data_IF_061214300572
#
_entry.id   IF_061214300572
#
_cell.length_a   1.000
_cell.length_b   1.000
_cell.length_c   1.000
_cell.angle_alpha   90.00
_cell.angle_beta   90.00
_cell.angle_gamma   90.00
#
_symmetry.space_group_name_H-M   'P 1'
#
loop_
_entity.id
_entity.type
_entity.pdbx_description
1 polymer ?
#
# COMPACT_ATOMS: atom_id res chain seq x y z
N UNK A 1 29.09 -21.67 -65.85
CA UNK A 1 27.69 -19.80 -66.06
C UNK A 1 27.07 -20.01 -64.38
N UNK A 2 27.65 -19.78 -63.65
CA UNK A 2 28.24 -18.38 -62.76
C UNK A 2 28.77 -18.27 -61.48
N UNK A 3 30.08 -17.80 -61.93
CA UNK A 3 30.68 -17.79 -60.62
C UNK A 3 30.40 -16.15 -60.02
N UNK A 4 29.95 -16.61 -58.32
CA UNK A 4 30.50 -14.71 -57.85
C UNK A 4 30.35 -15.62 -56.28
N UNK A 5 31.93 -14.96 -56.01
CA UNK A 5 32.31 -14.80 -54.50
C UNK A 5 31.98 -15.60 -53.26
N UNK A 6 32.81 -15.85 -52.49
CA UNK A 6 34.00 -15.66 -52.09
C UNK A 6 34.26 -15.00 -50.69
N UNK A 7 34.72 -15.44 -49.46
CA UNK A 7 34.98 -14.97 -48.40
C UNK A 7 34.07 -15.68 -47.39
N UNK A 8 34.00 -15.29 -46.19
CA UNK A 8 35.56 -15.90 -45.64
C UNK A 8 35.83 -16.81 -43.94
N UNK A 9 35.62 -18.27 -43.50
CA UNK A 9 36.82 -17.91 -42.67
C UNK A 9 36.07 -17.57 -41.20
N UNK A 10 35.52 -18.74 -40.06
CA UNK A 10 36.92 -19.00 -38.93
C UNK A 10 36.09 -19.94 -37.97
N UNK A 11 37.28 -21.54 -37.71
CA UNK A 11 37.11 -21.44 -36.32
C UNK A 11 35.67 -22.24 -35.50
N UNK A 12 36.03 -23.86 -35.99
CA UNK A 12 35.20 -24.81 -34.57
C UNK A 12 36.24 -24.78 -33.68
N UNK A 13 35.05 -24.65 -32.68
CA UNK A 13 35.66 -24.36 -31.16
C UNK A 13 35.93 -26.14 -30.77
N UNK A 14 36.79 -26.49 -30.54
CA UNK A 14 36.88 -27.73 -29.69
C UNK A 14 36.95 -27.51 -28.27
N UNK A 15 35.81 -28.02 -27.87
CA UNK A 15 35.78 -28.56 -26.40
C UNK A 15 36.72 -29.00 -25.40
N UNK A 16 37.05 -28.40 -24.18
CA UNK A 16 37.41 -28.80 -22.96
C UNK A 16 36.33 -28.65 -21.98
N UNK A 17 35.76 -29.79 -21.19
CA UNK A 17 35.16 -30.11 -20.29
C UNK A 17 35.67 -29.36 -18.86
N UNK A 18 34.88 -28.62 -18.01
CA UNK A 18 34.57 -28.85 -16.63
C UNK A 18 33.14 -29.05 -16.23
N UNK A 19 32.95 -30.37 -15.89
CA UNK A 19 31.78 -30.73 -15.12
C UNK A 19 31.76 -30.37 -13.61
N UNK A 20 30.38 -29.93 -13.35
CA UNK A 20 29.88 -29.91 -12.17
C UNK A 20 30.50 -29.33 -11.36
N UNK A 21 30.04 -27.87 -10.78
CA UNK A 21 29.45 -27.20 -9.36
C UNK A 21 28.02 -26.75 -9.70
N UNK A 22 26.99 -27.78 -9.40
CA UNK A 22 25.88 -27.57 -8.78
C UNK A 22 25.84 -27.27 -7.43
N UNK A 23 25.85 -25.99 -6.96
CA UNK A 23 25.45 -25.65 -5.62
C UNK A 23 24.02 -24.73 -5.69
N UNK A 24 23.00 -25.46 -5.56
CA UNK A 24 21.99 -24.93 -4.95
C UNK A 24 22.32 -24.30 -3.75
N UNK A 25 21.29 -22.99 -3.66
CA UNK A 25 21.10 -22.60 -2.22
C UNK A 25 21.45 -21.39 -2.22
N UNK A 26 21.05 -20.65 -2.44
CA UNK A 26 20.43 -19.05 -1.82
C UNK A 26 21.05 -18.61 -0.42
N UNK A 27 22.50 -18.42 -0.54
CA UNK A 27 22.44 -17.30 0.70
C UNK A 27 24.19 -17.05 0.58
N UNK A 28 25.00 -17.82 -0.40
CA UNK A 28 26.18 -17.23 -0.18
C UNK A 28 26.83 -16.19 -1.02
N UNK A 29 27.26 -15.04 -0.43
CA UNK A 29 27.99 -13.98 -1.09
C UNK A 29 29.31 -14.15 -1.79
N UNK A 30 29.51 -13.44 -2.96
CA UNK A 30 30.62 -14.55 -3.61
C UNK A 30 31.42 -13.01 -2.92
N UNK A 31 33.20 -13.85 -3.21
CA UNK A 31 34.02 -13.23 -2.67
C UNK A 31 34.99 -13.01 -3.86
N UNK A 32 35.76 -11.82 -3.49
CA UNK A 32 37.17 -12.11 -3.82
C UNK A 32 38.06 -11.34 -3.19
N UNK A 33 39.29 -11.16 -3.79
CA UNK A 33 40.25 -10.69 -3.23
C UNK A 33 40.82 -9.58 -2.36
N UNK A 34 39.24 -8.72 -2.99
CA UNK A 34 38.87 -7.10 -2.77
C UNK A 34 37.65 -6.81 -1.82
N UNK A 35 36.77 -7.48 -2.18
CA UNK A 35 35.57 -7.59 -1.29
C UNK A 35 34.60 -8.70 -1.44
N UNK A 36 33.53 -8.78 -0.39
CA UNK A 36 32.71 -9.71 -0.18
C UNK A 36 30.92 -9.22 -0.43
N UNK A 37 30.42 -9.52 -1.43
CA UNK A 37 28.97 -9.02 -1.53
C UNK A 37 28.00 -9.81 -0.50
N UNK A 38 27.09 -9.40 0.23
CA UNK A 38 25.74 -10.06 0.90
C UNK A 38 24.45 -9.50 -0.02
N UNK A 39 23.86 -10.19 -1.14
CA UNK A 39 22.30 -9.22 -1.43
C UNK A 39 21.49 -10.08 0.04
N UNK A 40 20.51 -8.36 0.71
CA UNK A 40 19.87 -8.67 1.64
C UNK A 40 18.80 -9.12 1.40
N UNK A 41 18.03 -8.21 0.46
CA UNK A 41 16.93 -8.37 -0.07
C UNK A 41 16.70 -7.30 -1.64
N UNK A 42 15.44 -8.50 -2.10
CA UNK A 42 15.32 -7.72 -3.50
C UNK A 42 13.78 -7.83 -3.49
N UNK A 43 13.33 -6.85 -3.98
CA UNK A 43 11.94 -6.33 -3.65
C UNK A 43 11.47 -5.19 -4.65
N UNK A 44 10.25 -4.68 -5.30
CA UNK A 44 9.21 -3.91 -6.08
C UNK A 44 9.43 -2.54 -5.47
N UNK A 45 9.68 -1.46 -5.83
CA UNK A 45 9.36 -0.05 -4.74
C UNK A 45 9.01 0.54 -5.87
N UNK A 46 8.26 1.91 -5.53
CA UNK A 46 7.71 2.27 -6.42
C UNK A 46 8.71 3.21 -7.06
N UNK A 47 8.36 3.69 -8.56
CA UNK A 47 9.04 4.87 -9.14
C UNK A 47 8.64 5.58 -9.65
N UNK A 48 9.56 6.93 -9.91
CA UNK A 48 8.53 8.53 -10.07
C UNK A 48 9.09 8.36 -11.83
N UNK A 49 9.49 7.30 -12.38
CA UNK A 49 9.75 7.31 -13.72
C UNK A 49 8.37 6.80 -14.90
N UNK A 50 7.66 7.43 -15.76
CA UNK A 50 7.13 7.22 -15.94
C UNK A 50 6.31 5.98 -17.15
N UNK A 51 7.60 5.62 -17.74
CA UNK A 51 7.58 4.47 -18.49
C UNK A 51 7.68 3.63 -17.46
N UNK A 52 8.64 3.61 -16.29
CA UNK A 52 8.90 2.67 -15.46
C UNK A 52 8.08 2.88 -14.21
N UNK A 53 7.47 2.78 -13.97
CA UNK A 53 6.41 2.91 -12.55
C UNK A 53 6.79 2.29 -11.22
N UNK A 54 7.44 1.34 -11.82
CA UNK A 54 8.39 0.47 -11.00
C UNK A 54 10.13 0.41 -10.69
N UNK A 55 10.40 0.03 -9.49
CA UNK A 55 11.60 -0.53 -9.56
C UNK A 55 12.14 -0.92 -9.07
N UNK A 56 13.23 -2.18 -9.19
CA UNK A 56 13.92 -3.50 -8.19
C UNK A 56 14.45 -2.54 -7.29
N UNK A 57 14.32 -2.53 -6.25
CA UNK A 57 15.21 -2.37 -5.33
C UNK A 57 16.05 -3.94 -4.69
N UNK A 58 17.04 -3.78 -4.85
CA UNK A 58 18.46 -4.38 -4.27
C UNK A 58 19.07 -3.48 -2.98
N UNK A 59 18.58 -4.33 -1.87
CA UNK A 59 19.60 -4.10 -0.61
C UNK A 59 21.07 -4.83 -0.20
N UNK A 60 21.83 -4.49 -0.60
CA UNK A 60 23.19 -5.12 -0.61
C UNK A 60 24.31 -4.44 0.70
N UNK A 61 24.95 -5.84 0.84
CA UNK A 61 26.06 -5.00 1.89
C UNK A 61 27.59 -5.48 1.38
N UNK A 62 28.53 -4.55 1.30
CA UNK A 62 29.55 -4.72 0.87
C UNK A 62 30.57 -4.80 1.95
N UNK A 63 31.36 -5.67 1.82
CA UNK A 63 33.06 -5.51 3.01
C UNK A 63 34.13 -5.69 2.19
N UNK A 64 34.81 -5.22 3.18
CA UNK A 64 36.20 -4.87 2.01
C UNK A 64 36.93 -5.87 3.05
N UNK A 65 37.37 -6.86 1.85
CA UNK A 65 38.39 -8.01 2.35
C UNK A 65 39.96 -7.63 2.01
N UNK A 66 40.02 -6.48 1.13
CA UNK A 66 41.67 -6.44 0.84
C UNK A 66 42.09 -5.66 2.20
N UNK A 67 43.33 -5.35 1.53
CA UNK A 67 44.14 -4.73 2.64
C UNK A 67 44.17 -2.79 2.28
N UNK A 68 44.13 -2.32 1.25
CA UNK A 68 43.39 -1.32 1.08
C UNK A 68 42.23 -0.79 1.06
N UNK A 69 42.14 0.64 1.24
CA UNK A 69 40.51 1.35 1.06
C UNK A 69 40.34 1.11 0.00
N UNK A 70 38.39 0.82 0.04
CA UNK A 70 37.97 0.57 -0.65
C UNK A 70 36.73 1.61 -0.94
N UNK A 71 37.07 2.15 -1.84
CA UNK A 71 35.65 3.16 -2.30
C UNK A 71 33.91 2.19 -2.80
N UNK A 72 33.08 2.49 -2.40
CA UNK A 72 31.78 1.71 -2.93
C UNK A 72 31.15 3.09 -3.06
N UNK A 73 30.48 2.85 -4.49
CA UNK A 73 29.05 3.70 -4.86
C UNK A 73 28.45 3.04 -5.30
N UNK A 74 27.39 3.34 -5.61
CA UNK A 74 26.08 3.22 -6.07
C UNK A 74 25.97 2.61 -7.78
N UNK A 75 27.33 3.42 -8.26
CA UNK A 75 27.83 3.43 -9.66
C UNK A 75 28.33 2.31 -10.09
N UNK A 76 29.13 1.71 -8.88
CA UNK A 76 29.79 0.70 -9.14
C UNK A 76 29.36 -0.88 -9.39
N UNK A 77 28.07 -0.76 -8.88
CA UNK A 77 27.25 -1.96 -9.62
C UNK A 77 26.10 -1.66 -10.83
N UNK A 78 26.21 -2.83 -11.60
CA UNK A 78 25.19 -2.73 -13.01
C UNK A 78 23.95 -4.08 -12.50
N UNK A 79 22.73 -3.93 -12.95
CA UNK A 79 22.10 -5.07 -13.08
C UNK A 79 21.66 -5.09 -14.84
N UNK A 80 21.45 -6.41 -14.78
CA UNK A 80 21.33 -6.74 -16.30
C UNK A 80 19.66 -7.76 -16.24
N UNK A 81 19.07 -7.38 -16.83
CA UNK A 81 17.59 -8.15 -17.20
C UNK A 81 17.81 -8.82 -18.52
N UNK A 82 17.84 -10.16 -18.34
CA UNK A 82 17.83 -11.30 -18.85
C UNK A 82 19.54 -10.47 -19.91
N UNK A 83 19.70 -10.45 -20.83
CA UNK A 83 20.85 -10.06 -21.50
C UNK A 83 21.05 -8.61 -21.92
N UNK A 84 20.43 -7.72 -21.27
CA UNK A 84 20.58 -6.44 -21.61
C UNK A 84 21.09 -5.51 -20.17
N UNK A 85 21.93 -4.56 -20.14
CA UNK A 85 21.66 -3.67 -19.10
C UNK A 85 20.62 -3.16 -18.90
N UNK A 86 20.61 -2.87 -17.51
CA UNK A 86 19.37 -1.81 -17.14
C UNK A 86 19.71 -0.39 -16.87
N UNK A 87 18.78 0.70 -17.17
CA UNK A 87 18.93 2.02 -16.66
C UNK A 87 19.00 2.28 -14.98
N UNK A 88 19.13 2.95 -14.05
CA UNK A 88 19.18 2.90 -12.66
C UNK A 88 18.40 4.00 -12.30
N UNK A 89 17.36 3.60 -10.99
CA UNK A 89 16.47 4.78 -10.46
C UNK A 89 17.11 5.52 -9.40
N UNK A 90 16.62 6.78 -9.32
CA UNK A 90 17.21 7.50 -8.44
C UNK A 90 16.43 7.74 -6.72
N UNK A 91 16.77 7.65 -5.90
CA UNK A 91 15.90 7.42 -4.91
C UNK A 91 16.77 8.15 -3.80
N UNK A 92 16.19 8.54 -2.68
CA UNK A 92 16.54 9.29 -1.23
C UNK A 92 17.55 8.58 -0.91
N UNK A 93 17.16 7.36 -0.29
CA UNK A 93 17.76 6.36 -0.05
C UNK A 93 18.76 5.46 -0.67
N UNK A 94 19.52 6.47 -1.42
CA UNK A 94 20.14 5.03 -2.72
C UNK A 94 21.67 5.34 -1.83
N UNK A 95 22.16 4.19 -1.83
CA UNK A 95 23.67 4.04 -1.15
C UNK A 95 24.68 4.92 -1.73
N UNK A 96 24.99 5.44 -0.82
CA UNK A 96 25.95 6.76 -0.83
C UNK A 96 27.22 6.37 -0.99
N UNK A 97 28.10 7.22 -1.80
CA UNK A 97 29.44 6.83 -1.62
C UNK A 97 30.04 6.50 -0.51
N UNK A 98 31.16 5.71 -0.15
CA UNK A 98 31.59 5.84 0.83
C UNK A 98 33.34 5.23 0.63
N UNK A 99 34.06 5.25 1.40
CA UNK A 99 35.36 4.37 1.57
C UNK A 99 35.37 3.75 2.94
N UNK A 100 35.46 2.32 2.55
CA UNK A 100 36.02 0.93 3.89
C UNK A 100 37.27 0.91 3.93
N UNK A 101 37.89 0.97 4.75
CA UNK A 101 39.23 0.30 5.73
C UNK A 101 38.79 -1.16 5.49
N UNK A 102 40.04 -1.62 5.38
CA UNK A 102 40.49 -3.37 5.92
C UNK A 102 39.36 -4.22 6.53
N UNK A 103 38.03 -4.76 6.16
CA UNK A 103 37.47 -5.58 7.47
C UNK A 103 36.31 -4.79 7.77
N UNK A 104 35.63 -3.95 7.08
CA UNK A 104 34.40 -2.89 7.11
C UNK A 104 33.42 -2.95 6.56
N UNK A 105 32.36 -2.62 6.70
CA UNK A 105 31.10 -2.72 5.91
C UNK A 105 30.59 -1.58 5.58
N UNK A 106 29.95 -1.44 3.99
CA UNK A 106 28.38 -0.85 4.01
C UNK A 106 27.24 -1.21 3.56
N UNK A 107 26.13 -0.95 4.26
CA UNK A 107 24.82 -1.46 3.77
C UNK A 107 24.03 -0.52 3.32
N UNK A 108 23.17 -0.43 1.52
CA UNK A 108 22.45 0.39 0.94
C UNK A 108 21.79 -0.33 -0.21
N UNK A 109 21.13 1.01 -0.07
CA UNK A 109 19.66 0.46 -1.32
C UNK A 109 19.97 1.02 -3.22
N UNK A 110 20.12 -0.07 -3.43
CA UNK A 110 20.16 0.19 -4.88
C UNK A 110 18.39 0.17 -5.97
N UNK A 111 18.68 0.73 -6.94
CA UNK A 111 17.74 0.83 -8.10
C UNK A 111 17.68 1.61 -9.15
N UNK A 112 17.05 0.09 -10.08
CA UNK A 112 16.66 -0.25 -11.11
C UNK A 112 15.69 -0.22 -11.64
N UNK A 113 16.05 0.20 -13.25
CA UNK A 113 14.35 0.56 -14.11
C UNK A 113 14.26 -1.23 -14.89
N UNK A 114 13.32 -1.82 -14.64
CA UNK A 114 13.24 -3.45 -14.75
C UNK A 114 11.51 -4.16 -15.00
N UNK A 115 11.85 -4.84 -15.88
CA UNK A 115 10.30 -5.30 -16.14
C UNK A 115 10.00 -6.38 -15.23
N UNK A 116 9.09 -7.01 -14.63
CA UNK A 116 8.25 -7.98 -13.95
C UNK A 116 8.64 -9.07 -14.97
N UNK A 117 8.82 -10.20 -14.58
CA UNK A 117 8.82 -11.93 -14.44
C UNK A 117 10.10 -12.37 -15.59
N UNK A 118 11.51 -11.70 -15.31
CA UNK A 118 12.36 -11.61 -15.68
C UNK A 118 13.62 -12.19 -15.46
N UNK A 119 15.13 -12.81 -16.10
CA UNK A 119 15.96 -13.02 -14.99
C UNK A 119 16.93 -11.93 -15.12
N UNK A 120 17.16 -11.88 -13.89
CA UNK A 120 18.21 -10.47 -13.31
C UNK A 120 19.48 -11.16 -12.58
N UNK A 121 20.20 -10.79 -13.04
CA UNK A 121 22.31 -10.69 -12.35
C UNK A 121 22.72 -9.14 -12.62
N UNK A 122 22.96 -9.06 -10.90
CA UNK A 122 23.62 -7.88 -10.46
C UNK A 122 24.91 -8.37 -10.14
N UNK A 123 26.04 -7.23 -10.93
CA UNK A 123 27.25 -7.02 -11.28
C UNK A 123 27.71 -5.93 -10.01
N UNK A 124 28.89 -6.44 -9.43
CA UNK A 124 29.76 -5.10 -8.38
C UNK A 124 30.57 -5.67 -9.46
N UNK A 125 31.31 -4.24 -9.64
CA UNK A 125 32.84 -3.68 -9.92
C UNK A 125 33.40 -3.20 -9.22
N UNK A 126 34.51 -3.65 -8.56
CA UNK A 126 35.26 -2.92 -7.25
C UNK A 126 36.36 -2.14 -7.81
N UNK A 127 36.11 -0.84 -7.59
CA UNK A 127 37.28 0.17 -7.64
C UNK A 127 38.55 -0.34 -6.97
N UNK A 128 39.14 -1.46 -7.56
CA UNK A 128 40.27 -1.64 -7.06
C UNK A 128 41.30 -2.57 -8.35
N UNK A 129 42.60 -1.88 -8.67
CA UNK A 129 43.65 -2.28 -9.34
C UNK A 129 43.09 -4.35 -9.56
N UNK A 130 43.19 -4.61 -10.82
CA UNK A 130 42.81 -6.25 -11.04
C UNK A 130 41.67 -6.42 -10.33
N UNK A 131 40.92 -5.86 -9.78
CA UNK A 131 39.67 -6.79 -9.30
C UNK A 131 38.59 -7.34 -9.77
N UNK A 132 38.29 -8.55 -10.15
CA UNK A 132 37.60 -9.31 -10.93
C UNK A 132 35.98 -9.04 -10.21
N UNK A 133 35.34 -8.79 -11.50
CA UNK A 133 33.68 -8.36 -11.12
C UNK A 133 33.09 -10.13 -10.48
N UNK A 134 32.06 -9.48 -9.93
CA UNK A 134 30.98 -10.36 -8.59
C UNK A 134 29.43 -10.25 -9.73
N UNK A 135 29.41 -11.47 -9.85
CA UNK A 135 27.97 -11.44 -10.43
C UNK A 135 26.58 -12.14 -9.49
N UNK A 136 25.67 -11.80 -9.79
CA UNK A 136 24.46 -12.45 -8.52
C UNK A 136 23.76 -12.25 -9.20
N UNK A 137 23.14 -13.80 -9.42
CA UNK A 137 21.48 -14.46 -10.05
C UNK A 137 20.78 -13.57 -8.89
N UNK A 138 19.59 -12.75 -9.32
CA UNK A 138 18.83 -12.63 -8.29
C UNK A 138 17.12 -13.42 -8.10
N UNK A 139 16.88 -13.47 -7.21
CA UNK A 139 15.24 -14.21 -6.77
C UNK A 139 14.58 -12.62 -5.95
N UNK A 140 13.78 -11.99 -6.97
CA UNK A 140 12.76 -11.39 -6.34
C UNK A 140 11.63 -11.61 -5.93
N UNK A 141 11.55 -10.94 -4.71
CA UNK A 141 10.29 -11.18 -4.04
C UNK A 141 9.30 -10.28 -4.70
N UNK A 142 7.96 -10.89 -4.40
CA UNK A 142 6.29 -9.60 -4.99
C UNK A 142 6.31 -9.75 -6.22
N UNK A 143 5.57 -8.74 -6.58
CA UNK A 143 5.38 -8.46 -8.39
C UNK A 143 5.56 -6.33 -8.25
N UNK A 144 6.00 -6.17 -9.70
CA UNK A 144 5.87 -4.86 -10.00
C UNK A 144 4.75 -4.12 -9.83
N UNK A 145 3.29 -4.74 -9.86
CA UNK A 145 2.22 -4.37 -9.42
C UNK A 145 1.99 -3.86 -8.69
N UNK A 146 2.31 -4.58 -7.46
CA UNK A 146 2.25 -4.24 -6.28
C UNK A 146 2.90 -2.97 -5.38
N UNK A 147 3.95 -2.26 -6.93
CA UNK A 147 4.72 -1.13 -6.27
C UNK A 147 3.84 -0.12 -6.98
N UNK A 148 2.61 -0.30 -7.53
CA UNK A 148 1.42 1.05 -8.15
C UNK A 148 0.40 0.92 -7.16
N UNK A 149 0.25 1.72 -6.51
CA UNK A 149 -0.91 1.96 -5.86
C UNK A 149 -2.11 1.78 -6.62
N UNK A 150 -2.79 1.01 -6.90
CA UNK A 150 -4.89 0.89 -7.41
C UNK A 150 -5.35 1.92 -6.92
N UNK A 151 -5.98 2.76 -7.53
CA UNK A 151 -7.18 3.24 -7.26
C UNK A 151 -8.42 3.01 -6.66
N UNK A 152 -8.79 1.20 -6.76
CA UNK A 152 -9.57 1.05 -6.03
C UNK A 152 -9.34 0.05 -4.91
N UNK A 153 -8.00 -0.21 -4.79
CA UNK A 153 -7.08 -0.59 -3.49
C UNK A 153 -7.54 0.77 -2.33
N UNK A 154 -6.94 2.05 -3.13
CA UNK A 154 -7.07 2.68 -2.49
C UNK A 154 -8.02 3.82 -1.67
N UNK A 155 -9.28 3.25 -2.57
CA UNK A 155 -10.70 3.63 -2.09
C UNK A 155 -10.97 2.61 -1.03
N UNK A 156 -10.83 1.43 -1.12
CA UNK A 156 -11.52 0.75 -0.29
C UNK A 156 -10.38 0.81 1.36
N UNK A 157 -8.88 1.30 1.17
CA UNK A 157 -8.15 1.52 2.14
C UNK A 157 -9.08 2.47 3.39
N UNK A 158 -9.37 3.94 2.33
CA UNK A 158 -9.78 4.71 2.74
C UNK A 158 -11.40 4.26 3.61
N UNK A 159 -11.98 3.48 2.84
CA UNK A 159 -13.34 3.00 3.48
C UNK A 159 -12.94 1.91 5.03
N UNK A 160 -11.98 1.20 4.59
CA UNK A 160 -11.43 0.50 5.78
C UNK A 160 -11.33 0.98 6.92
N UNK A 161 -10.61 2.50 6.74
CA UNK A 161 -9.77 3.26 8.08
C UNK A 161 -10.88 4.07 8.37
N UNK A 162 -11.83 4.68 7.68
CA UNK A 162 -12.66 5.71 8.16
C UNK A 162 -14.15 4.96 8.40
N UNK A 163 -14.73 4.56 7.33
CA UNK A 163 -16.03 3.48 7.78
C UNK A 163 -16.19 2.58 8.20
N UNK A 164 -15.12 1.56 8.02
CA UNK A 164 -14.96 0.52 9.01
C UNK A 164 -14.56 0.73 10.37
N UNK A 165 -13.95 1.52 10.54
CA UNK A 165 -12.60 1.64 11.76
C UNK A 165 -11.64 0.74 12.24
N UNK A 166 -11.52 0.02 10.67
CA UNK A 166 -10.30 -1.42 10.61
C UNK A 166 -8.98 -0.47 10.64
N UNK A 167 -7.84 -0.90 10.89
CA UNK A 167 -6.71 -0.86 10.62
C UNK A 167 -5.94 -1.19 9.56
N UNK A 168 -5.32 -0.37 8.56
CA UNK A 168 -5.02 -0.95 7.20
C UNK A 168 -3.34 -0.76 6.79
N UNK A 169 -2.68 -1.70 7.04
CA UNK A 169 -0.80 -1.45 6.97
C UNK A 169 -0.62 -0.64 5.61
N UNK A 170 -1.51 -1.32 4.34
CA UNK A 170 -1.43 -0.65 3.39
C UNK A 170 -1.46 0.81 3.04
N UNK A 171 -2.69 1.23 3.88
CA UNK A 171 -3.21 2.65 3.86
C UNK A 171 -2.33 3.64 3.52
N UNK A 172 -0.95 4.19 4.13
CA UNK A 172 -0.34 5.74 3.90
C UNK A 172 0.79 5.04 2.74
N UNK A 173 0.49 3.72 2.12
CA UNK A 173 1.62 3.71 1.13
C UNK A 173 0.73 3.75 0.21
N UNK A 174 -0.88 3.05 -0.16
CA UNK A 174 -1.87 3.33 -1.31
C UNK A 174 -2.61 5.18 -1.01
N UNK A 175 -2.29 5.75 -0.43
CA UNK A 175 -3.08 7.10 -0.25
C UNK A 175 -2.25 8.28 -0.05
N UNK A 176 -0.79 7.90 0.78
CA UNK A 176 0.01 8.92 0.97
C UNK A 176 -0.22 9.82 2.01
N UNK A 177 -1.55 9.61 2.82
CA UNK A 177 -2.23 10.00 3.68
C UNK A 177 -1.85 8.76 5.30
N UNK A 178 -1.45 9.91 6.41
CA UNK A 178 -1.85 8.88 7.10
C UNK A 178 -2.71 8.67 8.04
N UNK A 179 -2.95 7.11 8.41
CA UNK A 179 -3.58 6.27 8.68
C UNK A 179 -4.51 6.84 9.93
N UNK A 180 -3.36 7.23 10.86
CA UNK A 180 -4.04 7.83 12.60
C UNK A 180 -4.57 8.86 12.66
N UNK A 181 -3.75 10.27 12.02
CA UNK A 181 -4.46 11.46 11.82
C UNK A 181 -5.73 11.10 11.06
N UNK A 182 -6.29 10.92 9.65
CA UNK A 182 -7.26 10.84 9.24
C UNK A 182 -8.34 9.72 9.65
N UNK A 183 -8.52 8.38 10.40
CA UNK A 183 -9.06 7.67 11.66
C UNK A 183 -9.49 9.00 12.69
N UNK A 184 -8.70 9.30 13.08
CA UNK A 184 -9.49 10.13 14.44
C UNK A 184 -9.64 11.89 13.92
N UNK A 185 -9.68 12.45 12.72
CA UNK A 185 -10.35 13.04 11.91
C UNK A 185 -11.81 13.17 11.23
N UNK A 186 -11.82 11.90 10.82
CA UNK A 186 -13.35 11.32 10.58
C UNK A 186 -13.88 11.05 11.99
N UNK A 187 -13.52 10.65 13.20
CA UNK A 187 -14.11 10.17 14.18
C UNK A 187 -14.86 11.03 14.55
N UNK A 188 -14.02 12.55 14.53
CA UNK A 188 -14.31 13.83 15.55
C UNK A 188 -15.11 14.19 14.50
N UNK A 189 -15.24 14.49 12.98
CA UNK A 189 -16.20 14.91 12.25
C UNK A 189 -17.89 13.82 12.64
N UNK A 190 -17.33 12.78 12.77
CA UNK A 190 -18.67 12.05 12.52
C UNK A 190 -19.22 12.36 14.25
N UNK A 191 -18.79 12.37 15.53
CA UNK A 191 -19.29 12.70 16.83
C UNK A 191 -20.36 14.01 16.44
N UNK A 192 -19.39 15.40 15.62
CA UNK A 192 -20.16 16.79 15.66
C UNK A 192 -21.31 16.71 14.72
N UNK A 193 -21.13 15.57 13.26
CA UNK A 193 -22.41 15.28 12.60
C UNK A 193 -23.33 15.00 13.35
N UNK A 194 -23.14 13.70 14.06
CA UNK A 194 -24.18 12.97 15.40
C UNK A 194 -24.79 14.06 15.73
N UNK A 195 -24.13 14.94 16.61
CA UNK A 195 -24.46 15.92 17.70
C UNK A 195 -25.55 16.77 16.88
N UNK A 196 -25.05 17.29 15.80
CA UNK A 196 -26.01 17.88 14.99
C UNK A 196 -27.44 17.72 14.57
N UNK A 197 -26.73 16.08 13.99
CA UNK A 197 -28.61 15.60 13.60
C UNK A 197 -29.33 14.95 14.21
N UNK A 198 -28.92 14.56 15.63
CA UNK A 198 -29.61 14.20 16.46
C UNK A 198 -30.29 15.62 17.22
N UNK A 199 -29.72 16.71 17.12
CA UNK A 199 -30.44 17.86 18.09
C UNK A 199 -30.37 17.68 19.20
N UNK A 200 -29.03 16.98 19.74
CA UNK A 200 -28.76 17.05 20.98
C UNK A 200 -27.95 18.34 21.14
N UNK A 201 -28.40 18.86 22.92
CA UNK A 201 -27.46 19.97 22.74
C UNK A 201 -25.86 19.57 23.46
N UNK A 202 -25.20 20.38 23.41
CA UNK A 202 -23.84 20.20 23.82
C UNK A 202 -23.46 19.68 25.42
N UNK A 203 -24.76 19.97 26.41
CA UNK A 203 -24.63 19.56 27.72
C UNK A 203 -25.47 18.36 27.95
N UNK A 204 -26.25 17.67 26.77
CA UNK A 204 -26.30 16.34 26.99
C UNK A 204 -25.60 15.77 25.72
N UNK A 205 -24.41 16.19 25.15
CA UNK A 205 -23.46 15.41 24.73
C UNK A 205 -22.43 14.80 25.64
N UNK A 206 -23.37 13.30 25.85
CA UNK A 206 -21.90 12.59 26.62
C UNK A 206 -21.06 11.94 25.43
N UNK A 207 -19.39 12.97 25.34
CA UNK A 207 -19.03 12.26 24.46
C UNK A 207 -18.37 10.99 24.52
N UNK A 208 -18.36 10.13 25.34
CA UNK A 208 -18.21 8.54 25.53
C UNK A 208 -19.55 7.98 24.83
N UNK A 209 -20.63 8.27 25.21
CA UNK A 209 -22.25 7.60 24.53
C UNK A 209 -21.86 7.92 23.03
N UNK A 210 -21.41 8.67 22.82
CA UNK A 210 -21.56 8.91 20.99
C UNK A 210 -20.30 8.34 20.92
N UNK A 211 -19.51 8.13 21.37
CA UNK A 211 -18.07 7.13 20.62
C UNK A 211 -18.28 5.89 20.49
N UNK A 212 -19.45 5.41 21.54
CA UNK A 212 -19.46 3.34 21.42
C UNK A 212 -21.03 3.71 20.19
N UNK A 213 -21.39 4.73 20.18
CA UNK A 213 -22.30 4.86 18.54
C UNK A 213 -21.38 4.69 17.51
N UNK A 214 -20.73 5.48 17.60
CA UNK A 214 -19.82 5.40 16.09
C UNK A 214 -19.00 4.51 15.93
N UNK A 215 -18.62 3.58 17.01
CA UNK A 215 -17.84 2.92 16.82
C UNK A 215 -18.85 1.31 16.27
N UNK A 216 -19.48 1.68 17.15
CA UNK A 216 -21.06 0.27 16.81
C UNK A 216 -21.37 0.59 15.39
N UNK A 217 -21.74 1.70 14.78
CA UNK A 217 -22.01 2.06 13.04
C UNK A 217 -20.70 1.28 12.50
N UNK A 218 -19.55 1.68 12.60
CA UNK A 218 -18.28 1.13 12.10
C UNK A 218 -18.52 -0.45 12.10
N UNK A 219 -18.59 -0.96 13.60
CA UNK A 219 -18.50 -2.32 13.20
C UNK A 219 -19.90 -3.02 12.60
N UNK A 220 -21.31 -2.07 12.39
CA UNK A 220 -22.28 -2.69 11.98
C UNK A 220 -21.70 -3.00 10.27
N UNK A 221 -21.18 -1.85 9.80
CA UNK A 221 -21.24 -1.35 8.54
C UNK A 221 -19.84 -2.74 7.99
N UNK A 222 -19.01 -2.67 8.77
CA UNK A 222 -18.10 -3.63 8.58
C UNK A 222 -18.33 -5.16 8.53
N UNK A 223 -19.27 -5.30 9.12
CA UNK A 223 -19.71 -7.16 9.36
C UNK A 223 -21.31 -6.89 8.40
N UNK A 224 -21.88 -6.13 8.55
CA UNK A 224 -22.73 -6.34 7.53
C UNK A 224 -23.45 -5.52 6.50
N UNK A 225 -22.04 -5.15 5.92
CA UNK A 225 -22.14 -4.47 4.49
C UNK A 225 -21.56 -5.42 3.20
N UNK A 226 -21.71 -5.01 2.21
CA UNK A 226 -20.95 -6.16 1.12
C UNK A 226 -20.80 -4.51 0.26
N UNK A 227 -19.12 -4.48 -0.30
CA UNK A 227 -18.64 -3.72 -0.84
C UNK A 227 -17.76 -4.21 -2.16
N UNK A 228 -17.95 -3.48 -3.02
CA UNK A 228 -17.48 -3.78 -3.95
C UNK A 228 -17.03 -2.74 -4.88
N UNK A 229 -15.80 -2.34 -4.91
CA UNK A 229 -15.30 -1.15 -6.30
C UNK A 229 -14.09 -1.69 -7.09
N UNK A 230 -14.33 -1.12 -8.44
CA UNK A 230 -13.83 -1.30 -9.39
C UNK A 230 -13.42 0.45 -10.25
N UNK A 231 -12.09 0.09 -10.94
CA UNK A 231 -11.67 1.22 -12.02
C UNK A 231 -12.71 1.77 -12.82
N UNK A 232 -13.79 2.48 -13.00
CA UNK A 232 -14.15 2.38 -14.30
C UNK A 232 -13.35 3.36 -15.54
N UNK A 233 -12.93 4.24 -15.08
CA UNK A 233 -12.03 5.04 -16.10
C UNK A 233 -10.62 5.62 -15.23
N UNK A 234 -9.52 6.29 -16.09
CA UNK A 234 -8.12 6.57 -15.75
C UNK A 234 -7.59 7.25 -16.29
N UNK A 235 -7.51 8.43 -16.35
CA UNK A 235 -7.08 9.54 -17.23
C UNK A 235 -5.88 10.33 -16.37
N UNK A 236 -4.91 10.05 -16.45
CA UNK A 236 -3.33 11.09 -16.07
C UNK A 236 -3.51 11.02 -14.32
N UNK A 237 -3.62 11.76 -14.02
CA UNK A 237 -3.70 11.91 -12.62
C UNK A 237 -5.43 11.89 -11.66
N UNK A 238 -6.18 11.25 -12.38
CA UNK A 238 -7.75 11.35 -12.24
C UNK A 238 -8.20 10.23 -12.31
N UNK A 239 -8.94 9.02 -11.51
CA UNK A 239 -9.64 7.74 -11.86
C UNK A 239 -11.28 8.28 -11.48
N UNK A 240 -11.77 7.64 -11.87
CA UNK A 240 -13.55 7.18 -11.66
C UNK A 240 -13.49 5.95 -11.26
N UNK A 241 -14.07 5.81 -10.34
CA UNK A 241 -14.29 4.54 -9.44
C UNK A 241 -15.74 4.34 -9.32
N UNK A 242 -15.76 3.20 -9.35
CA UNK A 242 -17.52 2.33 -9.12
C UNK A 242 -17.65 1.55 -7.80
N UNK A 243 -18.31 2.42 -6.79
CA UNK A 243 -18.53 1.60 -5.71
C UNK A 243 -20.27 1.35 -5.63
N UNK A 244 -20.33 -0.30 -5.59
CA UNK A 244 -21.00 -0.95 -5.33
C UNK A 244 -21.39 -1.50 -4.11
N UNK A 245 -22.36 -0.50 -3.23
CA UNK A 245 -22.33 -1.21 -1.62
C UNK A 245 -23.48 -1.85 -1.62
N UNK A 246 -23.95 -2.95 -0.66
CA UNK A 246 -24.99 -3.32 -0.18
C UNK A 246 -25.64 -2.13 1.23
N UNK A 247 -26.21 -1.16 1.03
CA UNK A 247 -26.13 -0.71 2.76
C UNK A 247 -27.02 -1.42 3.55
N UNK A 248 -26.64 -0.96 4.72
CA UNK A 248 -27.81 -1.52 6.53
C UNK A 248 -28.82 -0.59 5.43
N UNK A 249 -30.15 -1.16 6.20
CA UNK A 249 -31.21 -0.62 6.50
C UNK A 249 -31.59 -0.04 7.88
N UNK A 250 -31.89 1.12 7.32
CA UNK A 250 -31.80 2.11 8.83
C UNK A 250 -33.27 2.28 9.08
N UNK A 251 -34.12 1.79 8.20
CA UNK A 251 -35.93 2.15 8.13
C UNK A 251 -36.30 1.52 9.36
N UNK A 252 -35.90 0.70 10.11
CA UNK A 252 -36.41 0.08 11.91
C UNK A 252 -35.97 0.47 12.80
N UNK A 253 -34.77 1.43 12.24
CA UNK A 253 -34.14 2.15 13.56
C UNK A 253 -34.77 3.03 14.41
N UNK A 254 -35.56 4.14 14.00
CA UNK A 254 -36.32 4.79 14.89
C UNK A 254 -37.52 4.75 15.21
N UNK A 255 -38.19 3.89 14.70
CA UNK A 255 -39.66 2.67 15.36
C UNK A 255 -38.77 2.25 16.96
N UNK A 256 -38.01 0.94 16.51
CA UNK A 256 -37.20 0.47 17.40
C UNK A 256 -36.76 1.60 19.02
N UNK A 257 -36.19 2.53 18.34
CA UNK A 257 -35.33 3.54 19.34
C UNK A 257 -36.32 4.45 20.33
N UNK A 258 -37.23 4.74 19.36
CA UNK A 258 -38.73 5.14 20.10
C UNK A 258 -39.42 3.83 21.12
N UNK A 259 -39.37 2.83 20.75
CA UNK A 259 -40.15 1.76 21.64
C UNK A 259 -39.17 1.41 22.96
N UNK A 260 -37.83 1.81 22.93
CA UNK A 260 -36.91 1.57 24.05
C UNK A 260 -37.10 2.94 24.66
N UNK A 261 -37.15 3.70 24.00
CA UNK A 261 -37.62 5.19 25.17
C UNK A 261 -39.07 5.21 25.99
N UNK A 262 -39.84 4.41 24.67
CA UNK A 262 -41.56 4.15 26.00
C UNK A 262 -41.18 3.30 26.71
N UNK A 263 -40.33 2.75 26.53
CA UNK A 263 -40.58 1.35 27.69
C UNK A 263 -39.58 1.74 29.05
N UNK A 264 -38.40 2.98 28.68
CA UNK A 264 -37.92 2.88 29.81
C UNK A 264 -38.63 4.29 30.61
N UNK A 265 -39.61 5.35 30.16
CA UNK A 265 -39.93 6.09 30.40
C UNK A 265 -41.43 6.09 31.49
N UNK A 266 -42.58 4.53 30.90
CA UNK A 266 -43.05 4.11 31.40
C UNK A 266 -42.42 3.30 32.88
N UNK A 267 -41.13 3.13 32.98
CA UNK A 267 -40.55 2.36 33.81
C UNK A 267 -40.51 3.91 35.06
N UNK A 268 -40.17 4.57 34.56
CA UNK A 268 -39.59 6.10 35.08
C UNK A 268 -40.19 7.06 35.08
N UNK A 269 -41.59 7.22 35.63
CA UNK A 269 -42.54 8.31 35.17
C UNK A 269 -41.91 9.84 35.83
N UNK A 270 -40.83 9.71 36.51
CA UNK A 270 -40.01 11.34 37.00
C UNK A 270 -39.02 11.05 36.17
N UNK A 271 -38.70 10.74 35.26
CA UNK A 271 -37.37 10.63 34.45
C UNK A 271 -37.56 11.87 34.00
N UNK A 272 -36.21 12.89 34.11
CA UNK A 272 -35.96 13.92 33.15
C UNK A 272 -35.59 13.93 31.82
N UNK A 273 -35.78 14.70 31.41
CA UNK A 273 -35.31 14.97 29.38
C UNK A 273 -33.63 14.77 28.97
N UNK A 274 -32.96 15.06 30.48
CA UNK A 274 -31.69 14.37 29.90
C UNK A 274 -31.27 12.82 30.44
N UNK A 275 -32.18 12.21 31.15
CA UNK A 275 -32.03 10.66 31.83
C UNK A 275 -32.92 9.88 30.17
N UNK A 276 -33.83 10.67 29.76
CA UNK A 276 -34.10 9.78 28.57
C UNK A 276 -33.50 10.22 27.37
N UNK A 277 -32.68 10.50 27.46
CA UNK A 277 -31.55 11.75 26.23
C UNK A 277 -30.62 10.29 26.96
N UNK A 278 -29.95 10.23 27.80
CA UNK A 278 -28.57 9.48 28.44
C UNK A 278 -29.26 7.99 27.88
N UNK A 279 -30.72 7.58 27.98
CA UNK A 279 -30.82 6.00 28.66
C UNK A 279 -30.98 5.74 26.56
N UNK A 280 -31.39 6.71 25.53
CA UNK A 280 -31.59 7.01 24.38
C UNK A 280 -30.05 6.43 23.79
N UNK A 281 -29.30 7.61 24.23
CA UNK A 281 -28.04 7.07 23.74
C UNK A 281 -27.03 5.72 23.79
N UNK A 282 -27.60 5.45 25.61
CA UNK A 282 -27.15 4.09 25.65
C UNK A 282 -27.28 2.98 25.08
N UNK A 283 -28.79 2.31 24.49
CA UNK A 283 -29.35 2.02 23.32
C UNK A 283 -29.20 1.89 22.06
N UNK A 284 -28.76 3.14 21.52
CA UNK A 284 -28.46 3.10 20.26
C UNK A 284 -27.41 2.33 19.54
N UNK A 285 -26.06 2.12 20.23
CA UNK A 285 -25.61 1.27 19.61
C UNK A 285 -25.95 -0.01 20.07
N UNK A 286 -26.28 -0.71 20.28
CA UNK A 286 -27.25 -2.28 20.45
C UNK A 286 -28.56 -2.17 19.45
N UNK A 287 -29.03 -0.79 19.43
CA UNK A 287 -30.38 -1.12 17.90
C UNK A 287 -29.70 -0.92 16.61
N UNK A 288 -28.53 -0.04 16.79
CA UNK A 288 -27.70 -0.22 15.10
C UNK A 288 -27.33 -1.51 14.81
N UNK A 289 -26.70 -1.94 15.92
CA UNK A 289 -25.74 -3.56 15.07
C UNK A 289 -26.86 -4.54 14.84
N UNK A 290 -28.03 -4.56 15.31
CA UNK A 290 -29.13 -5.32 14.85
C UNK A 290 -29.93 -4.75 13.93
N UNK A 291 -29.31 -3.58 13.21
CA UNK A 291 -30.13 -3.57 10.85
C UNK A 291 -29.40 -4.82 10.10
N UNK A 292 -29.82 -4.62 9.51
CA UNK A 292 -29.81 -5.55 8.72
C UNK A 292 -29.12 -4.97 6.64
N UNK A 293 -28.71 -6.19 6.33
CA UNK A 293 -28.71 -5.27 4.98
C UNK A 293 -29.70 -5.08 4.15
N UNK A 294 -29.83 -4.01 3.11
CA UNK A 294 -31.03 -3.75 2.62
C UNK A 294 -30.63 -5.19 1.29
N UNK A 295 -32.38 -4.60 0.78
CA UNK A 295 -32.48 -6.21 -0.19
C UNK A 295 -31.65 -5.63 -1.18
N UNK A 296 -31.00 -4.23 -1.80
CA UNK A 296 -30.80 -3.42 -3.30
C UNK A 296 -29.55 -3.17 -3.05
N UNK A 297 -28.37 -2.97 -3.57
CA UNK A 297 -26.97 -2.36 -4.05
C UNK A 297 -27.28 -0.93 -4.17
N UNK A 298 -26.77 -0.28 -3.69
CA UNK A 298 -26.50 0.71 -4.13
C UNK A 298 -25.10 1.29 -4.98
N UNK A 299 -25.19 2.26 -6.31
CA UNK A 299 -24.07 2.49 -6.88
C UNK A 299 -23.42 4.11 -6.83
N UNK A 300 -22.03 4.29 -6.76
CA UNK A 300 -21.70 5.73 -6.70
C UNK A 300 -20.80 5.74 -7.57
N UNK A 301 -20.34 6.60 -8.46
CA UNK A 301 -18.78 7.03 -8.55
C UNK A 301 -18.33 7.75 -7.99
N UNK A 302 -17.08 7.58 -7.61
CA UNK A 302 -16.30 8.12 -6.89
C UNK A 302 -15.16 8.99 -7.67
N UNK A 303 -14.42 9.98 -7.56
CA UNK A 303 -13.07 10.57 -8.51
C UNK A 303 -12.06 10.40 -6.88
N UNK A 304 -11.02 9.98 -7.49
CA UNK A 304 -9.59 10.28 -6.97
C UNK A 304 -8.76 11.04 -7.55
N UNK A 305 -8.12 11.16 -7.31
CA UNK A 305 -6.32 12.05 -7.46
C UNK A 305 -5.00 11.26 -7.74
N UNK A 306 -4.45 11.55 -7.99
CA UNK A 306 -3.20 11.07 -8.08
C UNK A 306 -1.82 12.15 -7.93
N UNK A 307 -0.93 11.81 -6.41
CA UNK A 307 -0.28 12.80 -6.08
C UNK A 307 0.88 12.41 -6.91
N UNK A 308 2.21 13.10 -6.62
CA UNK A 308 2.85 13.40 -7.26
C UNK A 308 3.71 12.32 -7.43
N UNK A 309 3.60 11.13 -6.20
CA UNK A 309 4.31 10.10 -5.94
C UNK A 309 3.52 8.54 -6.56
N UNK A 310 2.55 9.04 -7.14
CA UNK A 310 1.98 8.26 -7.76
C UNK A 310 0.49 7.02 -6.87
N UNK A 311 0.31 7.58 -5.12
CA UNK A 311 -0.67 7.49 -4.82
C UNK A 311 -2.15 8.19 -4.81
N UNK A 312 -2.88 7.61 -4.66
CA UNK A 312 -4.33 8.11 -4.59
C UNK A 312 -5.13 8.32 -3.74
N UNK A 313 -5.47 9.96 -3.87
CA UNK A 313 -6.29 10.22 -2.65
C UNK A 313 -7.71 11.04 -3.00
N UNK A 314 -8.79 10.96 -1.79
CA UNK A 314 -9.97 11.81 -2.22
C UNK A 314 -9.95 12.88 -2.00
N UNK A 315 -10.01 13.82 -2.95
CA UNK A 315 -9.72 15.45 -3.37
C UNK A 315 -11.07 16.43 -2.46
N UNK A 316 -12.35 15.65 -2.70
CA UNK A 316 -13.19 16.27 -2.33
C UNK A 316 -14.05 16.09 -0.78
N UNK A 317 -14.43 17.17 -0.12
CA UNK A 317 -15.29 16.36 1.08
C UNK A 317 -17.06 15.91 0.43
N UNK A 318 -17.14 16.69 -0.60
CA UNK A 318 -18.78 15.99 -1.51
C UNK A 318 -18.50 14.37 -1.99
N UNK A 319 -17.25 13.75 -2.38
CA UNK A 319 -17.40 12.91 -2.72
C UNK A 319 -17.00 11.39 -1.51
N UNK A 320 -16.75 12.20 -0.26
CA UNK A 320 -16.26 11.24 1.30
C UNK A 320 -18.14 11.54 1.95
N UNK A 321 -18.76 12.45 1.54
CA UNK A 321 -20.04 12.84 2.13
C UNK A 321 -21.11 11.65 1.51
N UNK A 322 -21.37 11.72 -0.32
CA UNK A 322 -21.71 10.82 -0.90
C UNK A 322 -21.48 9.61 -0.48
N UNK A 323 -20.12 8.57 -0.30
CA UNK A 323 -20.07 7.56 -0.22
C UNK A 323 -20.51 7.31 1.11
N UNK A 324 -20.36 7.92 2.45
CA UNK A 324 -20.57 7.63 3.97
C UNK A 324 -22.11 6.98 3.65
N UNK A 325 -23.26 7.94 2.93
CA UNK A 325 -24.87 8.02 2.61
C UNK A 325 -24.67 7.08 1.86
N UNK A 326 -24.20 6.06 0.64
CA UNK A 326 -24.09 4.73 0.04
C UNK A 326 -24.36 3.57 1.16
N UNK A 327 -23.57 3.82 2.68
CA UNK A 327 -23.70 2.73 2.79
C UNK A 327 -25.14 2.41 4.12
N UNK A 328 -26.38 3.65 3.74
CA UNK A 328 -27.01 3.75 5.03
C UNK A 328 -28.28 4.09 3.94
N UNK A 329 -29.22 2.99 3.57
CA UNK A 329 -30.53 3.08 3.07
C UNK A 329 -31.81 3.79 4.15
N UNK A 330 -31.94 4.96 4.43
CA UNK A 330 -33.08 5.67 4.55
C UNK A 330 -34.26 5.41 3.57
N UNK A 331 -35.76 4.96 3.54
CA UNK A 331 -36.38 4.37 3.34
C UNK A 331 -36.31 4.84 2.06
#
# INVERSE_FOLDING_TARGET
MSIKKMSAVFFILLLTAFTAACSSETSGGQESSTAKVKIKETAWAASDDTEHPAALKVTVTVKNTGKDPLTVKSSDFSLYQDDAKTAKADKEDLMQSGTLHAGKTVTGNLYFTADEGKSYELVYQPQAKDAKPLSYKLKVKGTASNAKPDPADALSAYIDVMLYGKHNKDFTRLTGVNEKMTAAAYQESAKASFIASAGISQEQADSKAISAIIDAMSSALRDNTELKVHTKSMSGKKAVLEAKVTPLDMSPLAGQLQDRVQDYAGKHPDADENEIVSHLLSVYPEEFMRLKPASSSVTREIEMKKNARGQWYLDTDADLEGLTEAFLKTS
#
